data_IF_541881615363
#
_entry.id   IF_541881615363
#
_cell.length_a   1.000
_cell.length_b   1.000
_cell.length_c   1.000
_cell.angle_alpha   90.00
_cell.angle_beta   90.00
_cell.angle_gamma   90.00
#
_symmetry.space_group_name_H-M   'P 1'
#
loop_
_entity.id
_entity.type
_entity.pdbx_description
1 polymer ?
#
# COMPACT_ATOMS: atom_id res chain seq x y z
N UNK A 1 12.86 -0.05 17.58
CA UNK A 1 11.44 0.47 17.17
C UNK A 1 10.65 1.15 17.94
N UNK A 2 10.76 2.48 17.85
CA UNK A 2 9.81 3.27 18.95
C UNK A 2 8.68 4.23 17.37
N UNK A 3 7.73 4.55 17.80
CA UNK A 3 6.78 5.57 17.65
C UNK A 3 7.23 6.24 16.47
N UNK A 4 8.36 6.72 16.13
CA UNK A 4 8.70 7.54 14.76
C UNK A 4 8.75 6.34 13.69
N UNK A 5 9.66 5.02 14.23
CA UNK A 5 9.99 4.30 13.04
C UNK A 5 8.55 3.70 12.59
N UNK A 6 7.62 3.16 13.11
CA UNK A 6 6.23 3.04 12.60
C UNK A 6 5.36 3.81 11.92
N UNK A 7 5.66 4.87 12.20
CA UNK A 7 5.34 6.57 11.31
C UNK A 7 5.71 6.29 9.87
N UNK A 8 7.06 6.18 9.68
CA UNK A 8 8.08 6.28 8.58
C UNK A 8 7.90 5.15 7.62
N UNK A 9 7.81 4.17 8.62
CA UNK A 9 7.79 2.72 7.68
C UNK A 9 5.88 2.71 7.15
N UNK A 10 5.13 3.44 7.94
CA UNK A 10 3.66 3.22 7.49
C UNK A 10 3.59 4.44 6.16
N UNK A 11 4.15 5.53 6.38
CA UNK A 11 4.63 6.37 5.63
C UNK A 11 4.81 5.85 4.03
N UNK A 12 5.96 5.44 4.02
CA UNK A 12 7.04 5.06 2.91
C UNK A 12 6.03 4.28 2.20
N UNK A 13 5.73 2.89 3.31
CA UNK A 13 3.81 2.21 2.54
C UNK A 13 3.28 2.53 1.87
N UNK A 14 2.20 3.64 2.61
CA UNK A 14 1.21 4.73 1.56
C UNK A 14 1.81 5.19 0.61
N UNK A 15 3.36 5.61 0.32
CA UNK A 15 3.54 6.41 -0.52
C UNK A 15 3.77 5.13 -2.01
N UNK A 16 4.16 4.34 -1.44
CA UNK A 16 4.24 2.66 -2.56
C UNK A 16 2.42 2.52 -3.05
N UNK A 17 1.71 2.36 -2.29
CA UNK A 17 0.30 1.71 -2.38
C UNK A 17 -0.12 3.42 -3.38
N UNK A 18 0.16 4.31 -3.05
CA UNK A 18 -0.67 5.73 -3.93
C UNK A 18 -0.01 5.61 -5.64
N UNK A 19 1.54 4.99 -5.87
CA UNK A 19 2.58 5.17 -6.80
C UNK A 19 1.15 3.60 -7.80
N UNK A 20 1.54 2.48 -6.56
CA UNK A 20 0.56 1.45 -7.85
C UNK A 20 -0.85 1.06 -7.40
N UNK A 21 -1.38 1.79 -6.71
CA UNK A 21 -2.71 2.54 -7.11
C UNK A 21 -3.48 3.76 -8.39
N UNK A 22 -2.44 4.47 -8.46
CA UNK A 22 -1.99 5.07 -9.91
C UNK A 22 -1.54 4.34 -11.08
N UNK A 23 -1.03 3.60 -10.80
CA UNK A 23 -0.71 2.30 -11.82
C UNK A 23 -1.72 1.58 -12.73
N UNK A 24 -2.24 1.46 -11.85
CA UNK A 24 -3.47 0.51 -11.57
C UNK A 24 -4.82 1.52 -12.03
N UNK A 25 -4.70 2.59 -12.08
CA UNK A 25 -6.08 3.08 -12.39
C UNK A 25 -5.49 3.85 -14.39
N UNK A 26 -3.91 3.85 -13.97
CA UNK A 26 -3.75 4.38 -16.03
C UNK A 26 -4.09 3.13 -16.32
N UNK A 27 -3.77 1.85 -16.22
CA UNK A 27 -3.98 0.75 -16.89
C UNK A 27 -5.57 0.40 -16.97
N UNK A 28 -5.93 1.03 -15.81
CA UNK A 28 -7.89 0.96 -16.30
C UNK A 28 -8.20 1.69 -17.55
N UNK A 29 -7.50 2.96 -17.27
CA UNK A 29 -8.09 3.94 -18.47
C UNK A 29 -7.61 3.20 -19.74
N UNK A 30 -6.87 2.23 -20.51
CA UNK A 30 -6.12 2.08 -21.97
C UNK A 30 -7.23 0.82 -21.86
N UNK A 31 -7.77 0.94 -23.46
CA UNK A 31 -8.83 0.77 -24.31
C UNK A 31 -8.90 -0.99 -23.74
N UNK A 32 -7.94 -1.46 -23.85
CA UNK A 32 -7.99 -2.58 -23.42
C UNK A 32 -6.71 -3.00 -21.90
N UNK A 33 -7.56 -3.06 -20.71
CA UNK A 33 -6.34 -3.27 -19.76
C UNK A 33 -5.49 -4.69 -19.31
N UNK A 34 -4.78 -4.77 -19.31
CA UNK A 34 -4.17 -5.96 -18.35
C UNK A 34 -4.29 -6.54 -17.20
N UNK A 35 -5.45 -7.32 -16.94
CA UNK A 35 -5.82 -7.11 -15.97
C UNK A 35 -4.85 -8.77 -15.04
N UNK A 36 -4.04 -9.52 -15.56
CA UNK A 36 -2.54 -9.77 -15.10
C UNK A 36 -1.71 -8.70 -13.75
N UNK A 37 -1.65 -7.40 -14.93
CA UNK A 37 -1.19 -6.24 -14.57
C UNK A 37 -1.46 -5.76 -13.05
N UNK A 38 -2.97 -5.71 -13.01
CA UNK A 38 -4.29 -4.96 -12.31
C UNK A 38 -4.26 -6.01 -10.92
N UNK A 39 -4.23 -7.59 -11.05
CA UNK A 39 -4.40 -8.60 -10.23
C UNK A 39 -2.61 -8.65 -9.35
N UNK A 40 -1.48 -8.37 -10.23
CA UNK A 40 -0.63 -8.30 -9.32
C UNK A 40 -0.10 -7.38 -8.59
N UNK A 41 -0.33 -6.09 -9.10
CA UNK A 41 -0.22 -4.55 -7.95
C UNK A 41 -1.35 -4.83 -7.04
N UNK A 42 -2.46 -5.14 -7.29
CA UNK A 42 -3.60 -5.01 -6.35
C UNK A 42 -3.00 -6.50 -4.84
N UNK A 43 -2.29 -7.81 -5.58
CA UNK A 43 -1.69 -8.22 -4.54
C UNK A 43 -0.70 -7.33 -3.56
N UNK A 44 -0.02 -6.63 -4.24
CA UNK A 44 1.00 -6.19 -3.56
C UNK A 44 0.19 -4.24 -2.66
N UNK A 45 -0.31 -3.67 -3.09
CA UNK A 45 -1.12 -2.82 -2.21
C UNK A 45 -1.70 -3.75 -0.88
N UNK A 46 -2.61 -5.21 -1.18
CA UNK A 46 -3.31 -5.27 -0.24
C UNK A 46 -2.25 -5.71 0.72
N UNK A 47 -1.55 -6.42 0.38
CA UNK A 47 -0.10 -6.65 1.19
C UNK A 47 1.04 -5.44 2.34
N UNK A 48 0.66 -4.33 1.63
CA UNK A 48 1.21 -3.06 2.24
C UNK A 48 -0.06 -2.51 2.84
N UNK A 49 -1.29 -2.54 2.65
CA UNK A 49 -2.29 -2.19 3.53
C UNK A 49 -2.51 -2.73 4.78
N UNK A 50 -1.93 -4.36 4.92
CA UNK A 50 -2.18 -5.30 5.78
C UNK A 50 -0.96 -4.50 6.74
N UNK A 51 0.03 -4.16 6.12
CA UNK A 51 1.77 -4.18 6.67
C UNK A 51 1.05 -2.59 7.62
N UNK A 52 0.61 -1.74 6.95
CA UNK A 52 0.26 -0.35 7.36
C UNK A 52 -0.92 -1.01 8.74
N UNK A 53 -1.69 -1.44 8.14
CA UNK A 53 -2.99 -1.88 9.74
C UNK A 53 -1.97 -2.49 10.97
N UNK A 54 -1.12 -3.18 10.26
CA UNK A 54 -0.48 -3.88 11.94
C UNK A 54 0.25 -3.13 12.04
N UNK A 55 1.70 -2.22 11.72
CA UNK A 55 1.81 -0.97 12.21
C UNK A 55 1.11 0.35 12.87
N UNK A 56 0.18 0.29 12.45
CA UNK A 56 -0.94 1.17 13.50
C UNK A 56 -1.49 0.72 14.28
N UNK A 57 -1.56 -0.52 14.33
CA UNK A 57 -2.71 -1.47 15.72
C UNK A 57 -1.30 -1.31 16.25
N UNK A 58 0.04 -1.46 16.43
CA UNK A 58 0.95 -1.38 17.45
C UNK A 58 1.21 -0.30 17.46
N UNK A 59 0.86 0.84 17.11
CA UNK A 59 1.53 2.03 17.59
C UNK A 59 0.28 2.85 18.62
N UNK A 60 -1.05 2.26 18.44
CA UNK A 60 -2.18 2.44 19.08
C UNK A 60 -2.50 1.86 20.56
N UNK A 61 -1.97 0.71 20.26
CA UNK A 61 -1.36 -0.12 21.32
C UNK A 61 -0.15 0.34 22.54
N UNK A 62 0.41 1.54 21.78
CA UNK A 62 1.64 2.28 22.73
C UNK A 62 1.15 3.68 23.26
N UNK A 63 -0.13 4.35 22.82
CA UNK A 63 -0.72 5.06 23.25
C UNK A 63 -1.50 5.32 24.63
#
# INVERSE_FOLDING_TARGET
MGKKEFLKQIKSLQERTEEHEAKIKIELMKTIPDDKVIKYWGKEIEAYKNAIAKAEKRLRRKR
#
